data_IF_784483932645
#
_entry.id   IF_784483932645
#
_cell.length_a   1.000
_cell.length_b   1.000
_cell.length_c   1.000
_cell.angle_alpha   90.00
_cell.angle_beta   90.00
_cell.angle_gamma   90.00
#
_symmetry.space_group_name_H-M   'P 1'
#
loop_
_entity.id
_entity.type
_entity.pdbx_description
1 polymer ?
#
# COMPACT_ATOMS: atom_id res chain seq x y z
N UNK A 1 -32.76 -4.73 -20.33
CA UNK A 1 -32.43 -5.74 -19.34
C UNK A 1 -30.75 -5.73 -19.09
N UNK A 2 -30.34 -4.44 -18.68
CA UNK A 2 -28.78 -4.61 -18.83
C UNK A 2 -28.05 -5.18 -17.58
N UNK A 3 -27.48 -6.20 -18.12
CA UNK A 3 -26.86 -7.31 -16.75
C UNK A 3 -26.03 -6.51 -16.39
N UNK A 4 -26.00 -6.00 -14.53
CA UNK A 4 -24.79 -5.44 -14.03
C UNK A 4 -23.50 -5.90 -14.22
N UNK A 5 -22.68 -4.91 -14.93
CA UNK A 5 -21.14 -5.36 -14.83
C UNK A 5 -20.35 -5.84 -13.86
N UNK A 6 -19.77 -6.81 -13.90
CA UNK A 6 -19.20 -7.07 -12.61
C UNK A 6 -17.70 -5.88 -12.51
N UNK A 7 -17.79 -5.79 -10.91
CA UNK A 7 -16.60 -4.64 -10.72
C UNK A 7 -15.24 -5.53 -10.45
N UNK A 8 -15.54 -6.80 -10.20
CA UNK A 8 -14.64 -7.70 -9.79
C UNK A 8 -15.09 -9.06 -10.37
N UNK A 9 -13.91 -9.71 -11.00
CA UNK A 9 -13.58 -11.05 -11.29
C UNK A 9 -13.63 -11.97 -10.23
N UNK A 10 -14.85 -12.76 -10.13
CA UNK A 10 -14.71 -13.73 -9.56
C UNK A 10 -13.41 -14.88 -8.73
N UNK A 11 -12.51 -14.91 -9.58
CA UNK A 11 -11.57 -15.42 -9.10
C UNK A 11 -10.41 -14.26 -8.24
N UNK A 12 -10.62 -13.60 -8.46
CA UNK A 12 -9.80 -12.01 -8.02
C UNK A 12 -10.92 -12.01 -6.74
N UNK A 13 -11.85 -12.02 -6.57
CA UNK A 13 -12.90 -11.68 -5.51
C UNK A 13 -12.44 -13.15 -4.32
N UNK A 14 -12.09 -14.52 -4.69
CA UNK A 14 -11.98 -15.55 -4.02
C UNK A 14 -10.34 -15.63 -3.21
N UNK A 15 -9.54 -15.18 -4.70
CA UNK A 15 -8.08 -14.74 -3.98
C UNK A 15 -7.69 -13.69 -2.52
N UNK A 16 -8.47 -12.48 -2.61
CA UNK A 16 -8.96 -11.65 -1.89
C UNK A 16 -9.71 -11.99 0.03
N UNK A 17 -10.37 -12.52 -0.98
CA UNK A 17 -10.78 -13.44 0.18
C UNK A 17 -10.11 -14.92 1.42
N UNK A 18 -9.51 -15.12 0.65
CA UNK A 18 -8.91 -16.25 0.92
C UNK A 18 -7.49 -15.36 2.30
N UNK A 19 -7.30 -14.04 2.47
CA UNK A 19 -6.38 -13.46 2.81
C UNK A 19 -7.29 -12.60 3.61
N UNK A 20 -8.55 -12.81 3.85
CA UNK A 20 -9.57 -12.13 4.40
C UNK A 20 -10.00 -12.87 6.36
N UNK A 21 -9.61 -12.47 7.40
CA UNK A 21 -10.53 -13.27 8.56
C UNK A 21 -11.88 -12.90 8.49
N UNK A 22 -13.11 -12.93 7.07
CA UNK A 22 -14.06 -12.44 7.71
C UNK A 22 -15.36 -13.53 7.70
N UNK A 23 -16.45 -13.29 8.11
CA UNK A 23 -17.53 -13.60 8.50
C UNK A 23 -17.74 -14.25 6.86
N UNK A 24 -18.88 -15.39 6.67
CA UNK A 24 -19.12 -16.00 5.51
C UNK A 24 -20.33 -15.37 5.07
N UNK A 25 -20.99 -14.55 5.72
CA UNK A 25 -22.07 -13.45 6.31
C UNK A 25 -21.68 -12.44 5.19
N UNK A 26 -20.69 -11.99 5.91
CA UNK A 26 -19.71 -10.64 5.07
C UNK A 26 -19.27 -10.48 3.93
N UNK A 27 -19.06 -12.01 3.52
CA UNK A 27 -17.49 -12.12 2.01
C UNK A 27 -19.33 -12.64 0.95
N UNK A 28 -20.34 -13.14 1.27
CA UNK A 28 -21.62 -13.11 0.66
C UNK A 28 -21.99 -11.85 0.27
N UNK A 29 -22.23 -10.74 0.97
CA UNK A 29 -22.63 -9.68 0.79
C UNK A 29 -21.71 -8.93 -0.25
N UNK A 30 -20.43 -9.11 0.07
CA UNK A 30 -19.80 -8.16 -1.00
C UNK A 30 -19.53 -8.69 -1.87
N UNK A 31 -19.84 -10.81 -2.14
CA UNK A 31 -19.45 -11.26 -3.24
C UNK A 31 -20.54 -10.99 -4.36
N UNK A 32 -22.02 -10.73 -3.33
CA UNK A 32 -23.37 -10.14 -4.37
C UNK A 32 -22.82 -8.76 -5.14
N UNK A 33 -22.53 -8.16 -4.54
CA UNK A 33 -22.44 -6.28 -5.15
C UNK A 33 -20.95 -6.63 -5.84
N UNK A 34 -19.73 -7.01 -5.52
CA UNK A 34 -18.94 -6.89 -6.57
C UNK A 34 -18.65 -7.89 -7.51
N UNK A 35 -19.21 -9.45 -7.66
CA UNK A 35 -19.02 -10.09 -8.59
C UNK A 35 -20.15 -10.08 -9.51
N UNK A 36 -21.77 -10.20 -8.53
CA UNK A 36 -23.45 -10.33 -9.28
C UNK A 36 -23.61 -9.13 -9.29
N UNK A 37 -22.95 -8.03 -8.79
CA UNK A 37 -23.50 -7.14 -9.47
C UNK A 37 -24.66 -6.38 -8.69
N UNK A 38 -25.23 -7.19 -7.82
CA UNK A 38 -26.26 -6.53 -6.89
C UNK A 38 -26.11 -5.36 -6.50
N UNK A 39 -27.64 -4.82 -6.31
CA UNK A 39 -27.98 -3.25 -6.01
C UNK A 39 -27.41 -3.64 -4.05
N UNK A 40 -26.81 -2.39 -3.65
CA UNK A 40 -26.60 -2.77 -1.78
C UNK A 40 -27.86 -3.32 -1.17
N UNK A 41 -29.09 -2.28 -1.19
CA UNK A 41 -30.64 -3.35 -0.70
C UNK A 41 -30.70 -4.98 -1.28
N UNK A 42 -30.24 -5.19 -2.30
CA UNK A 42 -30.31 -6.34 -2.91
C UNK A 42 -29.39 -7.63 -2.25
N UNK A 43 -28.39 -7.19 -1.79
CA UNK A 43 -27.01 -8.11 -1.15
C UNK A 43 -27.34 -8.39 0.21
N UNK A 44 -28.04 -6.92 1.03
CA UNK A 44 -28.16 -7.22 1.98
C UNK A 44 -29.62 -8.21 2.54
N UNK A 45 -30.74 -8.13 1.79
CA UNK A 45 -31.65 -9.42 1.89
C UNK A 45 -31.61 -10.44 1.81
N UNK A 46 -30.22 -11.14 1.12
CA UNK A 46 -29.84 -12.03 0.92
C UNK A 46 -28.95 -12.90 2.04
N UNK A 47 -28.73 -11.55 3.42
CA UNK A 47 -27.63 -11.96 4.36
C UNK A 47 -28.29 -12.48 5.61
N UNK A 48 -28.33 -13.47 5.87
CA UNK A 48 -28.68 -13.85 7.40
C UNK A 48 -27.27 -14.02 8.64
N UNK A 49 -27.96 -13.36 9.78
CA UNK A 49 -28.69 -12.62 10.39
C UNK A 49 -28.58 -10.99 9.09
N UNK A 50 -29.98 -10.48 9.25
CA UNK A 50 -29.93 -9.11 8.96
C UNK A 50 -28.98 -8.09 9.04
N UNK A 51 -28.39 -7.54 7.50
CA UNK A 51 -27.44 -6.47 7.89
C UNK A 51 -28.09 -5.46 7.91
N UNK A 52 -27.36 -3.96 7.83
CA UNK A 52 -27.63 -2.83 7.18
C UNK A 52 -26.93 -2.33 6.01
N UNK A 53 -27.83 -1.56 4.84
CA UNK A 53 -27.07 -1.07 4.08
C UNK A 53 -25.81 -0.38 4.07
N UNK A 54 -25.72 0.77 5.10
CA UNK A 54 -24.83 1.07 5.65
C UNK A 54 -23.72 0.39 5.94
N UNK A 55 -23.80 -0.83 6.55
CA UNK A 55 -22.84 -1.87 6.67
C UNK A 55 -22.47 -2.80 5.81
N UNK A 56 -22.71 -2.90 4.99
CA UNK A 56 -22.96 -3.47 3.30
C UNK A 56 -21.95 -2.13 2.56
N UNK A 57 -22.19 -1.14 2.64
CA UNK A 57 -21.40 -0.50 2.00
C UNK A 57 -19.53 -0.21 2.82
N UNK A 58 -19.85 -0.52 4.04
CA UNK A 58 -18.56 -0.15 4.28
C UNK A 58 -18.17 -1.43 4.65
N UNK A 59 -18.48 -2.68 4.26
CA UNK A 59 -17.84 -4.16 3.96
C UNK A 59 -17.51 -4.03 2.47
N UNK A 60 -17.76 -3.37 1.69
CA UNK A 60 -17.84 -2.98 0.48
C UNK A 60 -16.43 -2.27 0.33
N UNK A 61 -16.39 -1.15 0.86
CA UNK A 61 -15.02 -0.30 1.08
C UNK A 61 -14.17 -0.83 1.57
N UNK A 62 -13.96 -1.77 2.07
CA UNK A 62 -12.97 -2.41 2.98
C UNK A 62 -12.42 -3.24 1.96
N UNK A 63 -13.71 -3.61 1.42
CA UNK A 63 -13.11 -4.85 0.66
C UNK A 63 -12.20 -4.40 -0.11
N UNK A 64 -12.65 -3.52 -0.86
CA UNK A 64 -11.93 -3.43 -2.29
C UNK A 64 -10.72 -2.32 -1.82
N UNK A 65 -10.04 -1.95 -0.40
CA UNK A 65 -9.15 -1.04 0.50
C UNK A 65 -8.44 -2.42 0.28
N UNK A 66 -8.75 -3.47 0.89
CA UNK A 66 -8.03 -4.64 1.31
C UNK A 66 -7.29 -4.92 0.06
N UNK A 67 -8.31 -5.45 -1.66
CA UNK A 67 -7.52 -6.27 -2.84
C UNK A 67 -6.73 -5.12 -3.32
N UNK A 68 -6.60 -3.49 -3.02
CA UNK A 68 -5.96 -2.68 -3.36
C UNK A 68 -4.39 -2.76 -2.81
N UNK A 69 -4.57 -2.97 -1.61
CA UNK A 69 -3.45 -2.92 -0.82
C UNK A 69 -2.45 -4.87 -0.88
N UNK A 70 -3.27 -6.23 -1.52
CA UNK A 70 -2.44 -6.97 -1.98
C UNK A 70 -2.19 -6.77 -3.26
N UNK A 71 -2.84 -6.19 -4.01
CA UNK A 71 -2.47 -5.86 -5.63
C UNK A 71 -0.80 -4.68 -5.35
N UNK A 72 -1.01 -3.95 -4.51
CA UNK A 72 0.18 -3.41 -3.90
C UNK A 72 1.68 -4.52 -3.83
N UNK A 73 1.04 -5.04 -2.44
CA UNK A 73 2.19 -5.98 -1.70
C UNK A 73 2.69 -6.73 -3.03
N UNK A 74 1.63 -7.59 -3.75
CA UNK A 74 1.95 -8.55 -4.86
C UNK A 74 3.14 -7.46 -5.90
N UNK A 75 2.61 -6.38 -6.17
CA UNK A 75 3.90 -5.66 -7.16
C UNK A 75 4.71 -5.45 -5.93
N UNK A 76 5.13 -4.74 -5.19
CA UNK A 76 6.48 -4.94 -4.85
C UNK A 76 7.21 -6.26 -4.35
N UNK A 77 6.44 -6.88 -4.04
CA UNK A 77 7.19 -8.53 -4.76
C UNK A 77 8.00 -9.05 -5.62
N UNK A 78 7.22 -8.20 -6.75
CA UNK A 78 7.66 -8.81 -7.75
C UNK A 78 8.58 -7.81 -8.54
N UNK A 79 8.52 -6.79 -8.29
CA UNK A 79 9.64 -5.18 -8.97
C UNK A 79 10.24 -5.06 -7.24
N UNK A 80 11.54 -5.52 -7.38
CA UNK A 80 12.50 -4.58 -6.81
C UNK A 80 12.40 -3.48 -7.10
N UNK A 81 12.28 -2.58 -5.95
CA UNK A 81 12.47 -0.73 -6.45
C UNK A 81 13.60 -0.64 -6.99
N UNK A 82 13.42 -0.19 -8.00
CA UNK A 82 15.01 0.39 -8.81
C UNK A 82 15.37 1.28 -8.43
N UNK A 83 15.06 2.35 -8.11
CA UNK A 83 15.01 3.12 -6.95
C UNK A 83 15.16 2.51 -5.68
N UNK A 84 16.60 2.53 -5.06
CA UNK A 84 17.05 1.90 -4.20
C UNK A 84 16.70 3.04 -3.11
N UNK A 85 16.14 2.62 -2.37
CA UNK A 85 16.15 3.54 -0.76
C UNK A 85 17.62 3.75 -1.15
N UNK A 86 17.59 5.44 -1.21
CA UNK A 86 18.82 5.83 -1.40
C UNK A 86 19.78 5.27 -0.74
N UNK A 87 21.11 5.16 -0.85
CA UNK A 87 22.17 4.13 -0.15
C UNK A 87 22.60 5.22 0.94
N UNK A 88 22.12 6.45 1.38
CA UNK A 88 22.00 7.29 2.28
C UNK A 88 20.77 7.02 3.46
N UNK A 89 19.63 6.31 3.36
CA UNK A 89 18.88 6.85 3.94
C UNK A 89 18.94 6.24 5.47
N UNK A 90 19.55 4.84 5.70
CA UNK A 90 20.00 4.25 6.86
C UNK A 90 20.80 5.30 7.47
N UNK A 91 21.55 6.43 7.29
CA UNK A 91 22.49 7.02 7.43
C UNK A 91 21.55 8.41 7.88
N UNK A 92 20.40 8.78 7.58
CA UNK A 92 19.54 10.18 8.37
C UNK A 92 19.67 10.84 9.27
N UNK A 93 20.17 10.05 10.20
CA UNK A 93 20.19 10.72 11.30
C UNK A 93 21.81 10.95 11.72
N UNK A 94 22.96 10.46 11.60
CA UNK A 94 23.97 10.72 11.46
C UNK A 94 24.46 11.83 10.31
N UNK A 95 23.72 11.92 9.36
CA UNK A 95 23.96 12.75 8.25
C UNK A 95 23.45 14.67 8.55
N UNK A 96 22.32 14.26 9.05
CA UNK A 96 21.66 15.31 9.97
C UNK A 96 22.48 15.72 11.01
N UNK A 97 22.87 14.99 12.04
CA UNK A 97 24.13 15.33 13.16
C UNK A 97 25.43 15.67 12.43
N UNK A 98 26.00 15.53 11.39
CA UNK A 98 27.11 16.06 10.77
C UNK A 98 26.67 17.44 10.39
N UNK A 99 25.77 17.36 9.61
CA UNK A 99 25.23 18.77 9.48
C UNK A 99 24.79 19.54 10.45
N UNK A 100 24.55 19.29 11.04
CA UNK A 100 24.20 20.01 12.94
C UNK A 100 25.15 20.59 13.38
N UNK A 101 26.47 20.31 13.32
CA UNK A 101 27.43 20.35 14.21
C UNK A 101 28.50 21.45 12.85
N UNK A 102 27.81 21.59 11.71
CA UNK A 102 28.90 22.01 11.25
C UNK A 102 29.72 21.88 10.09
N UNK A 103 29.48 20.04 9.67
CA UNK A 103 30.46 19.49 8.74
C UNK A 103 30.16 19.58 7.39
N UNK A 104 31.41 20.24 6.37
CA UNK A 104 31.02 20.25 5.14
C UNK A 104 30.36 18.96 4.58
N UNK A 105 29.43 19.16 2.96
CA UNK A 105 29.49 18.58 2.32
C UNK A 105 30.32 17.63 1.86
N UNK A 106 31.43 17.68 1.88
CA UNK A 106 32.95 17.10 1.87
C UNK A 106 33.47 15.77 2.39
N UNK A 107 33.19 16.69 3.75
CA UNK A 107 33.25 16.16 5.07
C UNK A 107 32.22 14.58 5.09
N UNK A 108 31.10 14.85 4.86
CA UNK A 108 30.22 13.98 5.01
C UNK A 108 30.11 13.15 3.45
N UNK A 109 30.56 13.09 2.55
CA UNK A 109 30.94 12.45 1.39
C UNK A 109 32.28 11.42 1.66
N UNK A 110 33.18 11.77 2.60
CA UNK A 110 34.02 11.14 3.64
C UNK A 110 33.85 10.09 4.64
N UNK A 111 32.68 10.86 5.06
CA UNK A 111 32.16 9.76 6.05
C UNK A 111 31.75 8.66 5.53
N UNK A 112 30.71 8.93 4.37
CA UNK A 112 30.34 7.79 3.58
C UNK A 112 31.35 6.87 3.17
N UNK A 113 32.41 7.34 2.88
CA UNK A 113 33.21 6.43 1.83
C UNK A 113 33.88 5.72 3.17
N UNK A 114 34.12 6.44 4.70
CA UNK A 114 35.28 5.41 5.52
C UNK A 114 33.94 4.30 5.77
N UNK A 115 33.03 4.46 5.85
CA UNK A 115 31.48 3.12 5.63
C UNK A 115 30.84 2.56 4.55
N UNK A 116 31.66 2.62 3.84
CA UNK A 116 31.75 1.76 2.62
C UNK A 116 30.94 2.01 1.85
N UNK A 117 29.91 3.40 1.34
CA UNK A 117 29.41 3.91 0.86
C UNK A 117 29.82 5.16 -0.73
N UNK A 118 30.16 4.80 -1.67
CA UNK A 118 30.39 5.41 -2.78
C UNK A 118 29.46 6.53 -3.11
N UNK A 119 29.84 7.54 -2.53
CA UNK A 119 28.54 8.59 -2.94
C UNK A 119 29.19 10.01 -3.58
N UNK A 120 28.81 11.19 -4.25
CA UNK A 120 29.21 12.14 -4.51
C UNK A 120 28.17 13.54 -3.60
N UNK A 121 29.41 14.54 -3.59
CA UNK A 121 28.79 15.74 -3.44
C UNK A 121 27.39 16.18 -3.89
N UNK A 122 27.03 16.22 -4.80
CA UNK A 122 25.37 16.06 -5.02
C UNK A 122 24.66 15.23 -4.69
N UNK A 123 24.61 13.80 -4.50
CA UNK A 123 24.11 13.06 -3.96
C UNK A 123 23.39 13.66 -2.68
N UNK A 124 24.62 13.86 -1.91
CA UNK A 124 25.11 14.29 0.17
C UNK A 124 23.58 15.71 -0.35
N UNK A 125 23.95 16.52 -1.18
CA UNK A 125 23.39 17.81 -1.36
C UNK A 125 21.58 17.61 -1.98
N UNK A 126 21.22 16.16 -2.44
CA UNK A 126 19.99 16.37 -2.56
C UNK A 126 19.34 15.24 -1.68
N UNK A 127 20.46 14.53 -0.95
CA UNK A 127 19.61 13.87 0.85
C UNK A 127 19.37 14.76 1.48
N UNK A 128 20.23 15.83 1.75
CA UNK A 128 20.09 16.60 2.65
C UNK A 128 18.91 17.86 2.60
N UNK A 129 18.30 17.71 1.10
CA UNK A 129 17.73 18.46 1.00
C UNK A 129 15.94 17.98 1.21
N UNK A 130 16.07 16.18 0.54
CA UNK A 130 14.85 15.62 0.67
C UNK A 130 14.61 15.25 2.30
N UNK A 131 15.73 14.99 2.97
CA UNK A 131 15.40 14.90 5.05
C UNK A 131 14.49 15.94 5.30
N UNK A 132 14.48 17.36 5.26
CA UNK A 132 14.18 18.75 5.56
C UNK A 132 12.46 18.77 4.64
N UNK A 133 12.57 17.96 3.87
CA UNK A 133 10.98 18.26 3.26
C UNK A 133 10.03 17.37 4.12
#
# INVERSE_FOLDING_TARGET
MASPTPRMDAAQFDRVASKCRWSERSLGVVRAVLVDGLSLPDAVATAIPAMTTKQARVLRDRFTAKAESLRLEEFMRRETPKLATTALEPYASEVSTLRDKGYTIEQIVAFFKANGVKTSPTTVRNFLRSIRA
#
